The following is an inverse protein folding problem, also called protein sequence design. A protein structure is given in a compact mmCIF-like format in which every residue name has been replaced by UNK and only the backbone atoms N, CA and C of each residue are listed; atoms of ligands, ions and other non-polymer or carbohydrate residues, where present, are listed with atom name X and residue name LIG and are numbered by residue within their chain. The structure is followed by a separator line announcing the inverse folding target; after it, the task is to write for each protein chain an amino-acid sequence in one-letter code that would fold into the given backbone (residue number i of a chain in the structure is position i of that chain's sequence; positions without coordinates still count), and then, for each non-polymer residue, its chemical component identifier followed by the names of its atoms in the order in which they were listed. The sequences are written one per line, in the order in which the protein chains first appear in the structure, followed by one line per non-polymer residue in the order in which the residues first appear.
data_IF_754608567711
#
_entry.id   IF_754608567711
#
_cell.length_a   1.000
_cell.length_b   1.000
_cell.length_c   1.000
_cell.angle_alpha   90.00
_cell.angle_beta   90.00
_cell.angle_gamma   90.00
#
_symmetry.space_group_name_H-M   'P 1'
#
loop_
_entity.id
_entity.type
_entity.pdbx_description
1 polymer ?
#
# COMPACT_ATOMS: atom_id res chain seq x y z
N UNK A 1 5.12 0.67 1.35
CA UNK A 1 6.57 0.75 0.91
C UNK A 1 7.61 1.05 1.44
N UNK A 2 7.59 2.50 1.46
CA UNK A 2 8.62 2.94 2.56
C UNK A 2 8.49 2.80 3.98
N UNK A 3 8.06 2.19 4.73
CA UNK A 3 7.72 1.88 5.90
C UNK A 3 8.38 0.68 6.03
N UNK A 4 7.68 -0.44 5.27
CA UNK A 4 8.36 -1.70 5.37
C UNK A 4 10.29 -1.68 4.87
N UNK A 5 10.61 -0.77 3.97
CA UNK A 5 12.23 -0.49 3.53
C UNK A 5 12.84 0.38 4.51
N UNK A 6 11.94 1.11 5.29
CA UNK A 6 12.63 1.17 6.54
C UNK A 6 12.83 0.24 7.94
N UNK A 7 11.67 -0.32 8.08
CA UNK A 7 11.54 -1.59 9.17
C UNK A 7 12.47 -2.69 8.47
N UNK A 8 13.12 -3.23 7.29
CA UNK A 8 13.83 -3.72 7.19
C UNK A 8 15.36 -3.28 7.55
N UNK A 9 15.45 -2.30 7.00
CA UNK A 9 17.07 -1.65 7.19
C UNK A 9 17.01 -1.42 8.74
N UNK A 10 16.17 -1.83 9.52
CA UNK A 10 16.28 -1.53 10.98
C UNK A 10 16.59 -2.76 11.71
N UNK A 11 15.60 -3.69 11.06
CA UNK A 11 15.70 -5.59 11.82
C UNK A 11 16.27 -6.15 11.03
N UNK A 12 16.50 -5.75 10.27
CA UNK A 12 17.31 -6.74 8.98
C UNK A 12 18.85 -6.30 8.52
N UNK A 13 18.85 -5.08 8.91
CA UNK A 13 19.84 -4.64 8.02
C UNK A 13 19.73 -4.46 6.40
N UNK A 14 18.36 -4.32 5.85
CA UNK A 14 18.97 -4.11 4.60
C UNK A 14 19.23 -2.96 3.98
N UNK A 15 19.95 -3.26 2.88
CA UNK A 15 20.29 -1.71 2.34
C UNK A 15 19.23 -0.79 2.05
N UNK A 16 19.42 0.98 2.30
CA UNK A 16 18.66 2.07 2.81
C UNK A 16 19.47 2.82 2.43
N UNK A 17 18.60 3.67 1.27
CA UNK A 17 19.21 4.96 0.62
C UNK A 17 18.34 6.23 1.51
N UNK A 18 18.70 7.17 1.98
CA UNK A 18 17.59 8.05 2.45
C UNK A 18 17.25 8.87 1.48
N UNK A 19 18.48 9.01 0.49
CA UNK A 19 17.88 10.01 -0.33
C UNK A 19 16.67 9.57 -1.35
N UNK A 20 16.54 8.54 -1.33
CA UNK A 20 16.02 7.76 -2.62
C UNK A 20 14.56 7.53 -2.11
N UNK A 21 14.73 7.43 -0.69
CA UNK A 21 13.29 7.53 0.50
C UNK A 21 12.58 9.04 0.15
N UNK A 22 13.20 9.75 0.47
CA UNK A 22 12.98 11.02 0.30
C UNK A 22 12.15 11.69 -1.14
N UNK A 23 12.92 11.33 -2.21
CA UNK A 23 12.63 11.19 -3.89
C UNK A 23 11.54 10.70 -3.77
N UNK A 24 10.99 9.42 -2.99
CA UNK A 24 9.75 9.07 -2.88
C UNK A 24 8.51 8.93 -2.71
N UNK A 25 9.18 9.68 -1.35
CA UNK A 25 8.08 10.24 -0.27
C UNK A 25 7.75 12.08 -0.90
N UNK A 26 8.72 12.75 -1.16
CA UNK A 26 8.49 13.96 -2.36
C UNK A 26 7.31 13.32 -3.04
N UNK A 27 7.28 12.41 -3.88
CA UNK A 27 6.14 12.35 -5.01
C UNK A 27 5.18 12.10 -4.48
N UNK A 28 4.61 11.06 -3.34
CA UNK A 28 3.72 10.94 -2.60
C UNK A 28 3.39 12.41 -2.26
N UNK A 29 3.99 12.86 -1.90
CA UNK A 29 3.53 14.42 -1.05
C UNK A 29 3.04 15.37 -2.73
N UNK A 30 3.80 15.27 -3.85
CA UNK A 30 3.09 15.59 -5.14
C UNK A 30 1.14 15.50 -5.26
N UNK A 31 1.46 14.15 -5.39
CA UNK A 31 -0.15 13.81 -5.70
C UNK A 31 -0.81 13.76 -4.47
N UNK A 32 -0.44 13.71 -3.25
CA UNK A 32 -1.77 13.86 -2.05
C UNK A 32 -1.83 15.72 -2.57
N UNK A 33 -0.83 16.86 -2.61
CA UNK A 33 -1.06 18.29 -2.87
C UNK A 33 -2.18 18.40 -4.43
N UNK A 34 -1.87 17.24 -5.12
CA UNK A 34 -2.53 17.66 -6.32
C UNK A 34 -4.07 16.77 -6.84
N UNK A 35 -3.87 15.55 -5.75
CA UNK A 35 -5.28 15.19 -5.90
C UNK A 35 -6.80 15.54 -6.54
N UNK A 36 -7.27 17.12 -6.18
CA UNK A 36 -8.22 17.48 -7.05
C UNK A 36 -7.96 17.85 -8.28
N UNK A 37 -6.81 18.30 -8.02
CA UNK A 37 -6.45 18.22 -10.04
C UNK A 37 -6.48 17.34 -11.11
N UNK A 38 -5.79 16.21 -10.29
CA UNK A 38 -5.68 15.21 -11.00
C UNK A 38 -7.02 14.65 -11.04
N UNK A 39 -8.03 14.41 -10.47
CA UNK A 39 -8.94 13.89 -9.97
C UNK A 39 -10.48 14.54 -11.10
N UNK A 40 -10.42 15.79 -11.34
CA UNK A 40 -10.70 16.43 -12.11
C UNK A 40 -9.98 16.70 -13.71
N UNK A 41 -9.14 16.08 -14.12
CA UNK A 41 -8.53 15.72 -15.30
C UNK A 41 -7.69 16.63 -15.77
N UNK A 42 -7.23 17.74 -14.63
CA UNK A 42 -6.58 19.07 -15.20
C UNK A 42 -5.30 18.76 -15.95
N UNK A 43 -4.62 19.41 -16.42
CA UNK A 43 -3.48 18.87 -17.16
C UNK A 43 -2.29 19.22 -16.31
N UNK A 44 -2.33 20.36 -15.26
CA UNK A 44 -1.31 20.17 -14.60
C UNK A 44 -1.44 19.05 -14.24
N UNK A 45 -2.42 18.69 -13.26
CA UNK A 45 -2.67 17.14 -12.11
C UNK A 45 -2.43 16.16 -12.88
N UNK A 46 -2.64 15.90 -14.08
CA UNK A 46 -2.32 14.89 -15.03
C UNK A 46 -0.82 14.57 -15.02
N UNK A 47 0.28 15.72 -15.15
CA UNK A 47 1.40 15.91 -15.54
C UNK A 47 2.19 15.98 -14.28
N UNK A 48 1.79 15.95 -13.32
CA UNK A 48 2.42 16.01 -11.81
C UNK A 48 1.81 14.52 -11.53
N UNK A 49 0.65 13.66 -11.57
CA UNK A 49 0.86 12.35 -11.40
C UNK A 49 1.82 11.63 -12.50
N UNK A 50 2.09 12.09 -13.76
CA UNK A 50 2.92 11.22 -14.88
C UNK A 50 4.03 11.47 -14.03
N UNK A 51 4.83 12.52 -13.34
CA UNK A 51 5.92 13.25 -13.18
C UNK A 51 6.03 12.23 -11.61
N UNK A 52 5.31 11.70 -10.65
CA UNK A 52 5.36 11.08 -9.54
C UNK A 52 5.44 9.78 -9.88
N UNK A 53 4.92 9.30 -11.30
CA UNK A 53 5.02 7.40 -11.65
C UNK A 53 6.29 7.71 -12.20
N UNK A 54 7.21 8.53 -13.03
CA UNK A 54 8.37 8.54 -13.38
C UNK A 54 9.60 8.59 -12.43
N UNK A 55 9.26 9.19 -11.13
CA UNK A 55 9.85 9.46 -9.88
C UNK A 55 10.49 8.00 -9.49
N UNK A 56 9.05 7.67 -9.37
CA UNK A 56 8.90 6.06 -9.07
C UNK A 56 9.67 5.04 -9.02
N UNK A 57 9.62 5.03 -10.77
CA UNK A 57 10.73 4.25 -11.86
C UNK A 57 12.14 5.21 -11.38
N UNK A 58 12.26 6.42 -11.11
CA UNK A 58 13.84 6.76 -11.16
C UNK A 58 13.98 6.05 -9.62
N UNK A 59 13.28 6.07 -8.18
CA UNK A 59 13.52 5.58 -7.29
C UNK A 59 13.84 4.07 -7.43
N UNK A 60 13.24 3.63 -8.09
CA UNK A 60 13.41 1.42 -8.13
C UNK A 60 14.68 1.51 -9.05
N UNK A 61 15.06 2.79 -9.74
CA UNK A 61 16.52 2.11 -10.40
C UNK A 61 18.12 2.47 -9.72
N UNK A 62 17.66 4.03 -8.98
CA UNK A 62 18.31 4.54 -8.05
C UNK A 62 18.95 3.49 -6.71
N UNK A 63 17.52 2.97 -6.07
CA UNK A 63 17.71 1.97 -5.24
C UNK A 63 18.09 0.27 -5.76
N UNK A 64 18.21 0.09 -7.55
CA UNK A 64 18.42 -0.86 -7.73
C UNK A 64 17.54 -1.95 -6.92
N UNK A 65 16.00 -1.77 -6.69
CA UNK A 65 15.32 -2.50 -6.62
C UNK A 65 14.09 -2.00 -6.45
N UNK A 66 13.11 -2.64 -6.70
CA UNK A 66 11.80 -2.06 -6.36
C UNK A 66 11.38 -2.16 -4.85
N UNK A 67 12.09 -1.79 -3.91
CA UNK A 67 11.76 -1.26 -2.25
C UNK A 67 11.38 -0.23 -1.89
N UNK A 68 11.65 0.89 -3.12
CA UNK A 68 11.17 2.00 -1.94
C UNK A 68 9.62 2.21 -2.63
N UNK A 69 9.36 1.72 -3.74
CA UNK A 69 7.74 1.94 -4.24
C UNK A 69 6.83 0.57 -4.32
N UNK A 70 7.38 -1.04 -3.48
CA UNK A 70 7.00 -2.05 -2.91
C UNK A 70 7.13 -2.43 -1.98
N UNK A 71 5.90 -2.63 -1.33
CA UNK A 71 5.99 -3.56 0.04
C UNK A 71 4.99 -4.48 0.27
N UNK A 72 4.42 -4.46 1.54
CA UNK A 72 3.39 -5.48 1.72
C UNK A 72 2.24 -5.27 1.34
N UNK A 73 1.62 -3.74 0.86
CA UNK A 73 0.28 -3.78 0.15
C UNK A 73 0.84 -3.98 -1.43
N UNK A 74 1.95 -4.35 -1.81
CA UNK A 74 1.94 -5.11 -3.09
C UNK A 74 2.17 -6.11 -3.24
N UNK A 75 3.15 -6.91 -2.17
CA UNK A 75 3.10 -8.27 -2.01
C UNK A 75 1.42 -8.95 -1.85
N UNK A 76 0.21 -7.93 -1.25
CA UNK A 76 -1.17 -8.44 -1.47
C UNK A 76 -1.52 -8.44 -2.42
N UNK A 77 -1.56 -7.13 -3.04
CA UNK A 77 -2.09 -7.38 -4.46
C UNK A 77 -1.54 -8.43 -5.40
N UNK A 78 -0.17 -8.66 -5.69
CA UNK A 78 0.58 -9.33 -6.32
C UNK A 78 0.07 -11.13 -5.99
N UNK A 79 -0.49 -11.42 -4.19
CA UNK A 79 -1.30 -12.69 -4.39
C UNK A 79 -2.64 -13.07 -4.97
N UNK A 80 -3.35 -11.71 -4.74
CA UNK A 80 -4.31 -11.70 -6.04
C UNK A 80 -4.57 -11.80 -7.14
N UNK A 81 -3.08 -11.24 -7.80
CA UNK A 81 -3.17 -11.65 -9.54
C UNK A 81 -2.80 -12.81 -9.86
N UNK A 82 -1.99 -13.37 -9.28
CA UNK A 82 -1.93 -14.98 -8.78
C UNK A 82 -2.86 -15.36 -8.95
N UNK A 83 -3.87 -14.95 -8.24
CA UNK A 83 -4.78 -16.36 -7.70
C UNK A 83 -6.17 -16.19 -8.60
N UNK A 84 -6.17 -14.79 -9.41
CA UNK A 84 -6.91 -14.48 -10.55
C UNK A 84 -6.36 -15.67 -12.00
N UNK A 85 -5.43 -15.15 -12.01
CA UNK A 85 -4.93 -15.66 -13.21
C UNK A 85 -5.21 -17.47 -13.43
N UNK A 86 -4.81 -17.67 -12.31
CA UNK A 86 -5.49 -19.56 -11.71
C UNK A 86 -6.29 -19.92 -11.88
N UNK A 87 -7.18 -19.03 -11.47
CA UNK A 87 -8.80 -19.35 -11.02
C UNK A 87 -9.40 -18.53 -12.43
N UNK A 88 -8.96 -17.90 -13.40
CA UNK A 88 -10.27 -17.29 -14.62
C UNK A 88 -10.36 -16.28 -13.82
N UNK A 89 -10.62 -15.45 -12.49
CA UNK A 89 -11.24 -14.41 -11.88
C UNK A 89 -10.04 -12.87 -12.45
N UNK A 90 -11.41 -11.68 -12.18
CA UNK A 90 -11.11 -10.41 -11.97
C UNK A 90 -11.15 -9.67 -11.23
N UNK A 91 -10.11 -9.29 -10.48
CA UNK A 91 -10.17 -8.17 -9.55
C UNK A 91 -9.78 -6.70 -9.46
N UNK A 92 -10.33 -5.98 -9.74
CA UNK A 92 -9.96 -4.75 -10.01
C UNK A 92 -8.92 -4.36 -11.11
N UNK A 93 -8.11 -3.54 -10.95
CA UNK A 93 -6.58 -3.35 -11.70
C UNK A 93 -5.20 -3.43 -10.55
N UNK A 94 -4.34 -3.53 -10.73
CA UNK A 94 -2.93 -3.66 -10.29
C UNK A 94 -3.09 -2.38 -8.79
N UNK A 95 -3.36 -0.83 -9.34
CA UNK A 95 -3.04 0.17 -8.57
C UNK A 95 -4.24 0.23 -7.88
N UNK A 96 -5.52 -0.31 -7.81
CA UNK A 96 -6.71 -0.28 -7.19
C UNK A 96 -6.72 -1.75 -6.36
N UNK A 97 -5.79 -2.97 -6.28
CA UNK A 97 -5.57 -3.58 -5.09
C UNK A 97 -4.53 -3.04 -4.43
N UNK A 98 -3.33 -2.97 -4.87
CA UNK A 98 -2.53 -1.99 -3.59
C UNK A 98 -2.92 -1.10 -3.19
N UNK A 99 -3.37 -0.13 -3.68
CA UNK A 99 -4.59 0.87 -2.46
C UNK A 99 -5.07 0.27 -1.52
N UNK A 100 -6.08 -0.91 -1.93
CA UNK A 100 -6.99 -1.78 -0.68
C UNK A 100 -5.73 -2.41 0.07
N UNK A 101 -4.86 -2.41 0.16
CA UNK A 101 -3.13 -3.26 0.48
C UNK A 101 -2.69 -1.85 1.44
N UNK A 102 -2.38 -0.81 1.16
CA UNK A 102 -2.03 0.05 1.25
C UNK A 102 -2.78 0.75 2.76
N UNK A 103 -4.47 0.83 2.82
CA UNK A 103 -5.16 0.69 3.56
C UNK A 103 -5.08 -0.42 4.95
N UNK A 104 -5.12 -1.65 4.20
CA UNK A 104 -4.78 -2.77 5.14
C UNK A 104 -3.39 -2.71 6.07
N UNK A 105 -2.66 -1.99 5.13
CA UNK A 105 -1.21 -1.98 5.88
C UNK A 105 -0.95 -1.04 6.74
N UNK A 106 -1.27 -0.16 6.19
CA UNK A 106 -1.48 1.17 7.52
C UNK A 106 -2.09 0.77 8.49
N UNK A 107 -3.35 0.34 8.74
CA UNK A 107 -4.00 -0.30 10.16
C UNK A 107 -3.14 -1.28 10.84
N UNK A 108 -2.77 -2.37 9.86
CA UNK A 108 -1.69 -3.12 10.51
C UNK A 108 -0.51 -2.56 11.29
N UNK A 109 0.17 -1.43 10.83
CA UNK A 109 1.04 -0.69 11.16
C UNK A 109 0.68 0.02 12.43
N UNK A 110 -0.53 0.66 12.46
CA UNK A 110 -0.84 1.05 13.28
C UNK A 110 -1.36 0.27 15.07
N UNK A 111 -1.70 -1.00 14.69
CA UNK A 111 -2.21 -1.85 15.87
C UNK A 111 -0.83 -2.40 16.13
N UNK A 112 0.20 -2.66 15.55
CA UNK A 112 1.22 -3.44 15.81
C UNK A 112 2.85 -2.80 15.78
N UNK A 113 3.19 -2.18 15.11
CA UNK A 113 4.35 -1.09 15.05
C UNK A 113 4.46 0.19 14.72
N UNK A 114 3.71 0.97 15.66
CA UNK A 114 3.13 2.26 15.38
C UNK A 114 4.39 3.08 15.88
N UNK A 115 5.18 2.68 16.25
CA UNK A 115 6.74 3.85 16.34
C UNK A 115 7.18 3.85 15.22
N UNK A 116 7.35 2.92 14.02
CA UNK A 116 7.55 2.62 12.12
C UNK A 116 6.72 3.76 11.36
N UNK A 117 5.35 3.95 12.14
CA UNK A 117 4.28 4.45 11.17
C UNK A 117 4.95 6.19 11.09
N UNK A 118 4.60 7.38 10.14
CA UNK A 118 4.34 8.26 9.63
C UNK A 118 4.05 8.96 11.22
N UNK A 119 3.72 10.17 11.79
CA UNK A 119 3.00 10.60 12.86
C UNK A 119 2.25 11.89 12.14
N UNK A 120 2.99 12.51 10.80
CA UNK A 120 2.09 13.43 10.07
C UNK A 120 0.46 12.82 9.61
N UNK A 121 -0.22 13.66 9.99
CA UNK A 121 -2.36 13.74 9.99
C UNK A 121 -2.21 13.32 8.20
N UNK A 122 -1.64 13.45 7.37
CA UNK A 122 -1.63 13.33 5.96
C UNK A 122 -2.03 12.01 5.30
N UNK A 123 -0.40 10.85 6.39
CA UNK A 123 -0.34 9.24 6.28
C UNK A 123 -1.09 8.64 7.26
N UNK A 124 -2.24 9.50 7.73
CA UNK A 124 -2.86 8.23 8.90
C UNK A 124 -3.94 7.57 7.89
N UNK A 125 -4.24 6.23 8.60
CA UNK A 125 -5.40 5.59 7.66
C UNK A 125 -6.47 6.10 7.58
N UNK A 126 -6.95 6.86 7.95
CA UNK A 126 -8.12 8.02 8.11
C UNK A 126 -7.87 9.10 6.64
N UNK A 127 -6.45 9.59 6.78
CA UNK A 127 -6.66 10.44 5.40
C UNK A 127 -6.24 9.73 4.08
N UNK A 128 -5.68 8.67 4.12
CA UNK A 128 -5.67 7.74 2.83
C UNK A 128 -6.86 7.14 2.76
N UNK A 129 -7.66 6.99 3.46
CA UNK A 129 -9.17 6.72 3.31
C UNK A 129 -9.99 7.79 2.27
N UNK A 130 -9.25 9.39 3.17
CA UNK A 130 -10.55 10.37 2.31
C UNK A 130 -9.65 10.93 1.03
N UNK A 131 -8.53 10.74 0.62
CA UNK A 131 -7.51 10.32 -0.28
C UNK A 131 -7.98 9.54 -1.88
N UNK A 132 -8.35 8.76 -0.83
CA UNK A 132 -8.83 7.45 -1.78
C UNK A 132 -10.37 7.51 -2.30
N UNK A 133 -10.87 8.02 -1.51
CA UNK A 133 -12.40 8.70 -1.40
C UNK A 133 -12.34 9.55 -3.14
N UNK A 134 -11.25 10.99 -2.45
CA UNK A 134 -11.39 11.84 -3.30
C UNK A 134 -10.94 11.13 -5.21
N UNK A 135 -10.32 10.54 -4.93
CA UNK A 135 -9.54 10.34 -6.41
C UNK A 135 -10.27 9.05 -6.99
N UNK A 136 -11.59 8.55 -6.36
CA UNK A 136 -12.19 7.70 -6.64
C UNK A 136 -11.78 6.12 -6.90
N UNK A 137 -10.79 6.23 -6.35
CA UNK A 137 -10.16 4.93 -5.78
C UNK A 137 -11.13 4.23 -4.94
N UNK A 138 -11.10 2.71 -5.55
CA UNK A 138 -11.63 1.31 -4.69
C UNK A 138 -10.54 1.35 -3.69
N UNK A 139 -11.37 0.83 -1.72
CA UNK A 139 -10.84 1.36 -0.78
C UNK A 139 -11.25 0.04 0.10
N UNK A 140 -11.68 -0.60 -0.23
CA UNK A 140 -12.22 -2.04 0.34
C UNK A 140 -12.08 -2.97 -0.82
N UNK A 141 -12.17 -4.20 0.03
CA UNK A 141 -12.05 -5.04 -0.77
C UNK A 141 -13.25 -5.82 -1.63
N UNK A 142 -14.38 -5.07 -1.10
CA UNK A 142 -15.62 -5.70 -1.77
C UNK A 142 -15.63 -4.41 -3.23
N UNK A 143 -15.43 -3.50 -3.21
CA UNK A 143 -15.41 -2.91 -4.53
C UNK A 143 -14.24 -3.31 -5.77
N UNK A 144 -12.99 -4.18 -5.43
CA UNK A 144 -12.43 -5.15 -6.33
C UNK A 144 -12.88 -6.56 -6.75
N UNK A 145 -13.76 -6.56 -5.62
CA UNK A 145 -14.73 -8.03 -5.98
C UNK A 145 -13.36 -9.20 -5.41
N UNK A 146 -13.16 -8.78 -4.10
CA UNK A 146 -12.01 -9.88 -3.45
C UNK A 146 -13.37 -10.38 -2.19
N UNK A 147 -13.30 -11.81 -2.33
CA UNK A 147 -14.42 -12.25 -0.68
C UNK A 147 -13.27 -12.50 0.84
N UNK A 148 -14.14 -12.01 1.60
CA UNK A 148 -13.85 -11.67 2.66
C UNK A 148 -12.28 -12.66 2.84
N UNK A 149 -12.99 -14.44 2.57
CA UNK A 149 -11.62 -15.15 2.59
C UNK A 149 -10.69 -15.54 1.90
N UNK A 150 -11.22 -15.12 0.89
CA UNK A 150 -9.54 -15.09 -0.21
C UNK A 150 -9.06 -13.87 0.36
N UNK A 151 -9.19 -12.58 1.01
CA UNK A 151 -8.47 -11.38 1.29
C UNK A 151 -7.39 -11.92 2.81
N UNK A 152 -8.44 -12.86 3.41
CA UNK A 152 -7.61 -13.16 4.97
C UNK A 152 -6.69 -14.45 3.99
N UNK A 153 -6.92 -15.02 3.16
CA UNK A 153 -5.83 -16.09 2.31
C UNK A 153 -4.09 -15.10 1.74
N UNK A 154 -4.73 -13.96 1.38
CA UNK A 154 -4.06 -13.11 0.56
C UNK A 154 -2.94 -12.34 2.01
N UNK A 155 -3.56 -11.97 2.59
CA UNK A 155 -2.82 -11.20 3.91
C UNK A 155 -1.70 -12.10 4.66
N UNK A 156 -2.59 -13.49 4.60
CA UNK A 156 -1.48 -14.45 5.78
C UNK A 156 -0.32 -14.95 4.50
N UNK A 157 -1.07 -15.01 3.28
CA UNK A 157 0.25 -15.65 2.02
C UNK A 157 0.94 -14.72 1.64
N UNK A 158 0.34 -13.38 1.47
CA UNK A 158 1.82 -12.55 1.13
C UNK A 158 2.92 -12.40 1.10
N UNK A 159 3.68 -12.19 2.52
CA UNK A 159 4.85 -13.04 2.92
C UNK A 159 5.72 -13.92 2.15
N UNK A 160 4.74 -14.79 1.28
CA UNK A 160 5.43 -15.92 0.57
C UNK A 160 5.62 -15.80 -0.29
N UNK A 161 5.00 -14.33 -1.37
CA UNK A 161 5.05 -14.14 -2.64
C UNK A 161 6.82 -13.35 -3.06
N UNK A 162 7.75 -13.09 -1.78
CA UNK A 162 8.31 -12.85 -1.99
C UNK A 162 9.09 -12.81 -0.53
N UNK A 163 9.92 -14.38 -0.54
CA UNK A 163 10.42 -14.16 1.35
C UNK A 163 11.39 -13.73 1.62
N UNK A 164 12.01 -13.40 0.61
CA UNK A 164 13.50 -12.36 1.01
C UNK A 164 13.18 -10.99 1.40
N UNK A 165 11.88 -10.46 1.03
CA UNK A 165 11.87 -8.93 1.19
C UNK A 165 10.86 -8.92 2.87
N UNK A 166 11.70 -8.67 3.80
CA UNK A 166 11.01 -8.02 5.52
C UNK A 166 10.22 -7.20 5.09
N UNK A 167 8.84 -7.49 5.78
CA UNK A 167 7.93 -6.25 5.19
C UNK A 167 7.02 -6.39 7.25
N UNK A 168 6.13 -5.60 7.37
CA UNK A 168 4.72 -5.76 8.68
C UNK A 168 4.54 -7.21 8.10
N UNK A 169 4.16 -7.84 7.95
CA UNK A 169 3.63 -8.69 7.42
C UNK A 169 4.31 -9.92 7.77
N UNK A 170 5.88 -9.75 7.57
CA UNK A 170 6.93 -10.68 7.89
C UNK A 170 7.05 -10.38 9.86
N UNK A 171 7.39 -9.37 10.72
CA UNK A 171 7.87 -8.95 11.91
C UNK A 171 6.36 -9.48 12.78
N UNK A 172 4.85 -9.11 12.10
CA UNK A 172 3.49 -9.26 12.72
C UNK A 172 2.87 -10.23 11.63
N UNK A 173 3.32 -11.22 11.82
CA UNK A 173 2.22 -12.38 10.69
C UNK A 173 1.13 -12.43 10.84
N UNK A 174 -0.15 -12.14 10.62
CA UNK A 174 -1.54 -12.13 11.14
C UNK A 174 -1.85 -14.21 10.85
N UNK A 175 -2.85 -14.37 11.95
CA UNK A 175 -3.71 -15.51 11.90
C UNK A 175 -4.97 -15.20 10.82
N UNK A 176 -5.64 -16.38 11.02
CA UNK A 176 -7.04 -16.25 10.74
C UNK A 176 -7.84 -15.01 11.03
N UNK A 177 -8.05 -14.95 12.32
CA UNK A 177 -9.28 -13.93 13.10
C UNK A 177 -8.49 -12.41 13.84
N UNK A 178 -6.88 -12.41 12.90
CA UNK A 178 -6.08 -10.98 13.26
C UNK A 178 -6.33 -10.63 12.26
N UNK A 179 -6.65 -11.23 10.44
CA UNK A 179 -7.12 -10.90 9.39
C UNK A 179 -8.17 -10.54 8.98
N UNK A 180 -9.12 -11.20 9.85
CA UNK A 180 -10.36 -10.65 9.62
C UNK A 180 -10.67 -9.41 10.75
N UNK A 181 -10.41 -9.21 11.48
CA UNK A 181 -10.35 -7.98 12.47
C UNK A 181 -9.95 -6.78 11.55
N UNK A 182 -8.70 -7.41 11.18
CA UNK A 182 -8.08 -5.85 10.25
C UNK A 182 -8.69 -5.66 9.07
N UNK A 183 -9.53 -6.66 8.24
CA UNK A 183 -10.57 -6.05 7.35
C UNK A 183 -11.45 -4.94 7.78
N UNK A 184 -12.16 -5.69 8.76
CA UNK A 184 -13.69 -5.18 9.66
C UNK A 184 -12.85 -3.84 10.31
N UNK A 185 -11.78 -3.81 10.74
CA UNK A 185 -11.51 -2.43 11.32
C UNK A 185 -11.24 -1.35 10.30
N UNK A 186 -10.07 -1.99 9.23
CA UNK A 186 -9.98 -1.15 7.67
C UNK A 186 -11.76 -0.21 6.88
N UNK A 187 -12.48 -1.47 6.98
CA UNK A 187 -14.00 -1.23 6.63
C UNK A 187 -14.76 -0.23 7.69
N UNK A 188 -14.89 -0.35 8.67
CA UNK A 188 -15.55 0.36 9.92
C UNK A 188 -15.39 1.61 10.24
N UNK A 189 -13.91 1.66 9.80
CA UNK A 189 -13.59 3.61 9.75
C UNK A 189 -14.52 4.03 8.43
N UNK A 190 -15.24 3.59 7.80
CA UNK A 190 -16.19 4.16 6.74
C UNK A 190 -17.51 5.03 7.26
N UNK A 191 -17.46 4.20 8.50
CA UNK A 191 -19.14 4.92 9.16
C UNK A 191 -18.50 5.97 10.41
N UNK A 192 -17.40 6.28 10.83
CA UNK A 192 -17.12 6.96 11.60
C UNK A 192 -16.85 8.88 10.59
N UNK A 193 -17.03 8.92 9.67
CA UNK A 193 -16.78 10.12 9.11
C UNK A 193 -17.85 10.61 8.21
#
# INVERSE_FOLDING_TARGET
ALKDWELGRKEKGEYYCEYVADLTKASIDDVLTNAEKITSGEIEGLREYVYSLINSGVSMLLANSSRPCSGAEHLFSHYLDLYAEKKGYFFGRHGEQVAVGERLMSFHYINNNQENWWKEKKYQPEAILQFLKQVKCPYNIKQIKVSKELAVEALINAPLIRPERYTILHKKPLNKEEAIKLIEEAESSYLKI
#
